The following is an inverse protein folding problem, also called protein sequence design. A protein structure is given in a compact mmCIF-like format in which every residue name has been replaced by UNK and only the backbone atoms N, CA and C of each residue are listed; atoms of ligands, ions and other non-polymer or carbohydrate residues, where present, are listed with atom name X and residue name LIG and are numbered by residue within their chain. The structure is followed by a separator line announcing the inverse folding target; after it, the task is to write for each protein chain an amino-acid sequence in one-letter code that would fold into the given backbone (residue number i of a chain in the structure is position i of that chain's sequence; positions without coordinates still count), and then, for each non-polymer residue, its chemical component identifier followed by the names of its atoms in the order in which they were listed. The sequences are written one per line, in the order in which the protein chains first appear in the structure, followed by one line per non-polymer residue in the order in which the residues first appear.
data_IF_368549013928
#
_entry.id   IF_368549013928
#
_cell.length_a   1.000
_cell.length_b   1.000
_cell.length_c   1.000
_cell.angle_alpha   90.00
_cell.angle_beta   90.00
_cell.angle_gamma   90.00
#
_symmetry.space_group_name_H-M   'P 1'
#
loop_
_entity.id
_entity.type
_entity.pdbx_description
1 polymer ?
#
# COMPACT_ATOMS: atom_id res chain seq x y z
N UNK A 1 20.69 26.19 -60.57
CA UNK A 1 19.53 27.04 -61.41
C UNK A 1 18.35 27.09 -60.25
N UNK A 2 17.86 27.63 -59.09
CA UNK A 2 17.07 28.54 -59.75
C UNK A 2 15.44 28.41 -59.38
N UNK A 3 14.93 28.50 -58.51
CA UNK A 3 14.36 29.53 -58.31
C UNK A 3 13.74 29.35 -56.54
N UNK A 4 13.41 30.29 -55.92
CA UNK A 4 12.92 30.53 -54.16
C UNK A 4 11.39 31.00 -55.03
N UNK A 5 10.30 30.57 -54.11
CA UNK A 5 9.12 31.87 -54.64
C UNK A 5 8.56 32.08 -52.92
N UNK A 6 8.59 32.66 -52.18
CA UNK A 6 8.04 32.72 -50.73
C UNK A 6 6.39 33.87 -51.34
N UNK A 7 5.00 32.75 -50.65
CA UNK A 7 4.18 33.27 -50.45
C UNK A 7 4.19 33.75 -48.95
N UNK A 8 3.74 35.12 -48.63
CA UNK A 8 3.28 35.64 -47.29
C UNK A 8 1.18 35.23 -47.60
N UNK A 9 1.04 34.52 -46.54
CA UNK A 9 -0.63 34.80 -46.30
C UNK A 9 -0.63 35.75 -45.13
N UNK A 10 -1.56 36.76 -44.87
CA UNK A 10 -2.03 37.70 -43.85
C UNK A 10 -3.04 37.62 -42.88
N UNK A 11 -2.56 37.48 -41.98
CA UNK A 11 -3.85 37.54 -40.78
C UNK A 11 -5.10 37.86 -41.15
N UNK A 12 -5.82 36.98 -40.47
CA UNK A 12 -7.15 37.52 -39.76
C UNK A 12 -7.17 36.95 -38.69
N UNK A 13 -6.93 37.50 -37.58
CA UNK A 13 -7.81 37.48 -36.11
C UNK A 13 -9.36 36.95 -36.23
N UNK A 14 -9.77 35.88 -36.06
CA UNK A 14 -11.00 36.08 -35.08
C UNK A 14 -10.78 35.17 -34.41
N UNK A 15 -11.34 35.46 -32.94
CA UNK A 15 -10.92 35.55 -31.96
C UNK A 15 -12.56 34.43 -31.32
N UNK A 16 -12.29 33.19 -31.60
CA UNK A 16 -13.23 32.50 -31.11
C UNK A 16 -13.00 31.93 -29.51
N UNK A 17 -13.57 32.10 -28.72
CA UNK A 17 -13.61 32.14 -27.44
C UNK A 17 -13.92 30.66 -27.68
N UNK A 18 -13.27 29.45 -27.03
CA UNK A 18 -13.85 27.73 -26.95
C UNK A 18 -13.52 27.93 -25.92
N UNK A 19 -14.61 27.62 -25.26
CA UNK A 19 -15.23 27.69 -24.18
C UNK A 19 -14.95 26.04 -24.04
N UNK A 20 -13.62 25.45 -23.25
CA UNK A 20 -13.09 24.31 -23.22
C UNK A 20 -13.99 23.33 -21.71
N UNK A 21 -15.18 23.13 -22.65
CA UNK A 21 -16.31 21.98 -21.90
C UNK A 21 -15.19 21.19 -21.39
N UNK A 22 -14.76 21.22 -20.25
CA UNK A 22 -13.94 20.03 -19.01
C UNK A 22 -14.90 18.86 -19.30
N UNK A 23 -14.42 17.98 -20.26
CA UNK A 23 -15.49 17.05 -19.86
C UNK A 23 -14.47 16.03 -18.64
N UNK A 24 -15.55 15.46 -17.38
CA UNK A 24 -14.90 14.67 -16.60
C UNK A 24 -13.98 13.71 -17.12
N UNK A 25 -12.93 13.63 -16.97
CA UNK A 25 -11.90 12.71 -16.85
C UNK A 25 -12.42 11.67 -16.07
N UNK A 26 -13.40 10.70 -16.61
CA UNK A 26 -13.42 9.18 -16.27
C UNK A 26 -12.06 8.78 -15.81
N UNK A 27 -11.68 8.65 -14.91
CA UNK A 27 -10.84 7.86 -14.35
C UNK A 27 -10.19 6.34 -14.67
N UNK A 28 -9.43 6.25 -15.67
CA UNK A 28 -9.43 5.03 -16.51
C UNK A 28 -9.11 4.16 -15.53
N UNK A 29 -9.87 2.56 -15.33
CA UNK A 29 -9.80 1.87 -13.65
C UNK A 29 -7.99 1.30 -14.42
N UNK A 30 -6.96 1.65 -13.84
CA UNK A 30 -5.85 1.85 -14.11
C UNK A 30 -5.50 -0.19 -14.28
N UNK A 31 -6.21 -0.62 -12.92
CA UNK A 31 -5.60 -1.88 -13.07
C UNK A 31 -7.03 -2.87 -14.04
N UNK A 32 -8.13 -2.32 -14.73
CA UNK A 32 -9.07 -3.40 -15.64
C UNK A 32 -9.58 -4.55 -14.96
N UNK A 33 -9.86 -4.14 -13.04
CA UNK A 33 -10.26 -5.03 -12.30
C UNK A 33 -11.30 -5.60 -12.66
N UNK A 34 -12.23 -6.76 -12.90
CA UNK A 34 -13.76 -7.57 -13.34
C UNK A 34 -14.11 -7.95 -12.06
N UNK A 35 -15.37 -8.10 -11.82
CA UNK A 35 -15.93 -8.45 -10.82
C UNK A 35 -15.42 -8.00 -9.15
N UNK A 36 -15.91 -7.40 -8.27
CA UNK A 36 -15.20 -7.05 -7.33
C UNK A 36 -15.30 -8.50 -6.11
N UNK A 37 -14.11 -8.58 -5.85
CA UNK A 37 -13.89 -9.48 -5.50
C UNK A 37 -12.95 -9.35 -3.76
N UNK A 38 -13.11 -9.61 -2.68
CA UNK A 38 -11.91 -9.80 -1.55
C UNK A 38 -11.86 -10.80 -0.92
N UNK A 39 -10.56 -11.12 -1.36
CA UNK A 39 -10.15 -12.76 -1.31
C UNK A 39 -10.27 -13.61 -0.55
N UNK A 40 -9.93 -12.70 0.72
CA UNK A 40 -9.11 -13.63 2.40
C UNK A 40 -8.83 -12.50 3.35
N UNK A 41 -8.72 -12.96 4.07
CA UNK A 41 -8.36 -12.14 5.66
C UNK A 41 -6.86 -12.59 5.62
N UNK A 42 -5.84 -11.33 5.97
CA UNK A 42 -4.58 -11.57 5.95
C UNK A 42 -4.01 -11.12 7.37
N UNK A 43 -3.13 -11.24 7.96
CA UNK A 43 -2.67 -10.47 9.81
C UNK A 43 -1.51 -9.83 9.01
N UNK A 44 -1.33 -8.49 9.01
CA UNK A 44 0.32 -8.14 9.13
C UNK A 44 0.81 -8.23 10.17
N UNK A 45 2.28 -8.86 10.56
CA UNK A 45 3.37 -9.44 11.35
C UNK A 45 3.26 -7.82 12.27
N UNK A 46 3.13 -6.75 11.58
CA UNK A 46 3.17 -5.59 12.52
C UNK A 46 2.30 -5.34 14.04
N UNK A 47 0.79 -6.20 13.89
CA UNK A 47 -0.04 -6.59 14.82
C UNK A 47 0.78 -7.03 16.24
N UNK A 48 2.09 -7.84 16.00
CA UNK A 48 2.96 -8.58 16.95
C UNK A 48 4.07 -8.02 17.09
N UNK A 49 4.59 -6.75 17.05
CA UNK A 49 5.24 -6.08 17.13
C UNK A 49 6.14 -5.99 18.58
N UNK A 50 5.32 -6.05 19.47
CA UNK A 50 5.87 -6.52 20.95
C UNK A 50 6.58 -7.73 22.00
N UNK A 51 5.87 -9.11 20.29
CA UNK A 51 6.35 -10.17 20.56
C UNK A 51 7.45 -10.56 20.10
N UNK A 52 7.81 -9.76 18.97
CA UNK A 52 8.96 -10.40 18.15
C UNK A 52 10.17 -10.27 18.01
N UNK A 53 10.94 -11.11 17.95
CA UNK A 53 12.39 -11.42 18.45
C UNK A 53 13.35 -10.51 17.96
N UNK A 54 13.17 -9.89 16.74
CA UNK A 54 13.82 -8.90 16.00
C UNK A 54 12.95 -7.63 15.75
N UNK A 55 13.42 -6.68 15.36
CA UNK A 55 13.32 -5.14 15.48
C UNK A 55 14.51 -3.97 14.50
N UNK A 56 14.64 -4.14 12.89
CA UNK A 56 15.16 -3.25 12.37
C UNK A 56 16.88 -4.07 12.53
N UNK A 57 16.70 -4.97 12.57
CA UNK A 57 18.26 -5.92 12.72
C UNK A 57 18.92 -6.27 13.93
N UNK A 58 18.14 -5.05 15.09
CA UNK A 58 18.43 -5.86 16.74
C UNK A 58 17.44 -6.78 17.08
N UNK A 59 18.59 -7.50 18.18
CA UNK A 59 17.67 -8.38 18.78
C UNK A 59 16.87 -8.18 19.90
N UNK A 60 15.59 -8.42 20.08
CA UNK A 60 14.73 -7.80 21.25
C UNK A 60 14.29 -8.80 22.51
N UNK A 61 13.54 -8.76 23.42
CA UNK A 61 13.13 -9.97 24.17
C UNK A 61 12.04 -10.61 23.61
N UNK A 62 11.70 -10.42 22.57
CA UNK A 62 10.24 -11.35 22.10
C UNK A 62 10.62 -12.55 21.84
N UNK A 63 9.72 -13.05 22.01
CA UNK A 63 10.34 -14.48 21.54
C UNK A 63 8.92 -15.77 20.30
N UNK A 64 8.52 -14.15 19.70
CA UNK A 64 7.83 -14.75 18.17
C UNK A 64 9.22 -14.59 17.13
N UNK A 65 9.24 -15.57 15.76
CA UNK A 65 9.83 -15.02 14.56
C UNK A 65 8.67 -15.39 13.58
N UNK A 66 9.41 -15.39 12.29
CA UNK A 66 8.50 -14.71 11.59
C UNK A 66 7.78 -16.47 10.68
N UNK A 67 8.56 -17.30 11.38
CA UNK A 67 7.89 -18.68 11.26
C UNK A 67 6.89 -18.84 12.40
N UNK A 68 6.99 -18.78 13.44
CA UNK A 68 6.22 -18.52 14.55
C UNK A 68 5.05 -17.36 14.49
N UNK A 69 4.94 -16.70 13.55
CA UNK A 69 4.08 -15.18 13.46
C UNK A 69 2.84 -16.57 12.35
N UNK A 70 4.04 -17.11 11.47
CA UNK A 70 2.42 -17.59 10.34
C UNK A 70 2.00 -19.01 11.03
N UNK A 71 2.86 -20.00 11.76
CA UNK A 71 1.58 -20.91 12.60
C UNK A 71 0.99 -19.61 13.41
N UNK A 72 1.10 -18.85 13.94
CA UNK A 72 -0.19 -17.82 14.14
C UNK A 72 -1.30 -17.43 13.69
N UNK A 73 -0.81 -17.09 12.33
CA UNK A 73 -2.01 -17.01 11.39
C UNK A 73 -2.76 -18.66 10.77
N UNK A 74 -2.06 -19.50 10.84
CA UNK A 74 -2.84 -20.83 10.40
C UNK A 74 -2.95 -21.41 11.64
N UNK A 75 -3.17 -20.91 12.59
CA UNK A 75 -3.79 -21.28 14.17
C UNK A 75 -5.68 -20.45 14.17
N UNK A 76 -5.22 -19.01 13.88
CA UNK A 76 -6.14 -18.32 13.60
C UNK A 76 -6.94 -18.70 12.02
N UNK A 77 -6.61 -19.44 11.77
CA UNK A 77 -7.21 -20.02 10.12
C UNK A 77 -7.50 -18.65 8.92
N UNK A 78 -6.40 -17.91 9.32
CA UNK A 78 -5.96 -16.74 8.59
C UNK A 78 -5.96 -17.32 6.73
N UNK A 79 -6.21 -17.03 6.21
CA UNK A 79 -5.88 -17.24 4.53
C UNK A 79 -4.30 -16.43 3.91
N UNK A 80 -4.39 -15.22 5.05
CA UNK A 80 -2.47 -15.16 4.44
C UNK A 80 -1.84 -14.30 5.37
N UNK A 81 -0.78 -13.98 5.45
CA UNK A 81 0.06 -13.49 5.79
C UNK A 81 1.00 -12.17 5.39
N UNK A 82 0.68 -10.63 5.83
CA UNK A 82 1.56 -9.74 5.32
C UNK A 82 3.20 -9.81 6.49
N UNK A 83 3.85 -9.30 5.68
CA UNK A 83 5.34 -10.00 6.55
C UNK A 83 6.28 -8.29 6.71
N UNK A 84 6.82 -7.88 7.49
CA UNK A 84 7.27 -7.20 7.61
C UNK A 84 8.65 -7.23 7.51
N UNK A 85 9.86 -6.02 7.32
CA UNK A 85 11.27 -6.36 6.68
C UNK A 85 11.65 -6.10 8.44
N UNK A 86 11.25 -5.65 9.14
CA UNK A 86 11.73 -5.20 10.65
C UNK A 86 11.70 -6.53 11.25
N UNK A 87 11.01 -7.42 11.17
CA UNK A 87 11.02 -8.37 12.06
C UNK A 87 11.75 -10.15 11.71
N UNK A 88 12.56 -9.60 10.46
CA UNK A 88 13.56 -10.51 9.98
C UNK A 88 15.19 -10.74 10.79
N UNK A 89 15.78 -11.66 10.95
CA UNK A 89 17.13 -12.01 11.71
C UNK A 89 18.16 -10.98 10.95
N UNK A 90 19.16 -10.43 11.16
CA UNK A 90 20.42 -9.59 10.38
C UNK A 90 21.70 -10.35 11.35
N UNK A 91 22.51 -10.78 10.36
CA UNK A 91 22.07 -10.98 8.88
C UNK A 91 20.69 -12.14 8.21
N UNK A 92 20.20 -11.41 7.07
CA UNK A 92 19.38 -12.09 6.74
C UNK A 92 19.78 -13.20 5.79
N UNK A 93 19.95 -14.54 6.11
CA UNK A 93 20.16 -15.78 5.28
C UNK A 93 19.27 -15.92 4.49
N UNK A 94 19.67 -16.55 3.12
CA UNK A 94 18.50 -17.44 1.86
C UNK A 94 18.21 -18.08 2.59
N UNK A 95 18.59 -18.80 3.33
CA UNK A 95 18.73 -20.22 3.88
C UNK A 95 17.50 -20.06 4.76
N UNK A 96 17.19 -18.98 5.70
CA UNK A 96 16.10 -18.28 6.56
C UNK A 96 14.72 -18.22 5.48
N UNK A 97 14.88 -16.85 4.38
CA UNK A 97 13.65 -17.01 3.71
C UNK A 97 13.38 -18.34 2.61
N UNK A 98 14.15 -19.27 2.47
CA UNK A 98 12.88 -20.05 2.09
C UNK A 98 12.72 -20.93 3.22
N UNK A 99 13.40 -21.16 4.38
CA UNK A 99 12.52 -21.75 5.35
C UNK A 99 11.17 -21.03 5.94
N UNK A 100 10.83 -19.80 5.36
CA UNK A 100 9.80 -18.95 5.86
C UNK A 100 8.85 -19.22 4.61
N UNK A 101 8.98 -19.21 3.30
CA UNK A 101 8.34 -19.90 2.39
C UNK A 101 8.24 -21.37 1.95
N UNK A 102 9.25 -22.11 2.68
CA UNK A 102 8.91 -23.32 2.74
C UNK A 102 7.22 -23.48 3.98
N UNK A 103 7.24 -23.27 5.28
CA UNK A 103 6.58 -22.97 6.09
C UNK A 103 4.98 -22.37 5.84
N UNK A 104 4.99 -21.06 5.18
CA UNK A 104 4.14 -20.37 4.59
C UNK A 104 3.16 -21.64 3.48
N UNK A 105 3.57 -22.18 2.88
CA UNK A 105 3.50 -23.09 1.66
C UNK A 105 2.41 -24.86 2.55
N UNK A 106 3.05 -24.69 3.60
CA UNK A 106 3.43 -25.77 4.15
C UNK A 106 1.43 -25.84 5.36
N UNK A 107 1.90 -24.81 5.95
CA UNK A 107 0.52 -24.18 6.33
C UNK A 107 -0.90 -23.66 5.60
N UNK A 108 -0.44 -23.33 4.08
CA UNK A 108 -1.65 -23.11 3.41
C UNK A 108 -1.79 -21.52 3.83
N UNK A 109 -0.62 -20.89 4.19
CA UNK A 109 -0.90 -19.38 3.99
C UNK A 109 -0.38 -18.72 3.08
N UNK A 110 -0.89 -17.87 2.71
CA UNK A 110 -0.15 -17.08 1.33
C UNK A 110 0.70 -16.17 2.14
N UNK A 111 1.30 -15.82 0.96
CA UNK A 111 2.33 -14.70 1.56
C UNK A 111 1.69 -13.23 0.78
N UNK A 112 0.91 -12.63 1.42
CA UNK A 112 -0.09 -11.40 0.48
C UNK A 112 0.54 -10.41 0.40
N UNK A 113 2.05 -10.24 0.76
CA UNK A 113 2.75 -9.01 0.98
C UNK A 113 3.34 -8.90 1.48
N UNK A 114 4.68 -7.66 1.42
CA UNK A 114 5.87 -7.23 2.66
C UNK A 114 5.53 -5.69 2.70
N UNK A 115 6.66 -5.27 3.95
CA UNK A 115 6.02 -4.05 4.31
C UNK A 115 8.00 -3.78 4.46
N UNK A 116 8.15 -2.28 4.44
CA UNK A 116 9.71 -2.14 4.44
C UNK A 116 9.02 -0.68 5.03
N UNK A 117 10.49 -0.30 5.72
CA UNK A 117 10.56 1.11 6.26
C UNK A 117 11.69 2.28 5.97
N UNK A 118 11.02 2.66 4.45
CA UNK A 118 11.91 3.17 3.56
C UNK A 118 11.83 4.39 3.99
N UNK A 119 12.79 5.74 3.18
CA UNK A 119 12.47 6.62 3.01
C UNK A 119 12.65 7.47 1.36
N UNK A 120 11.89 7.75 1.21
CA UNK A 120 12.20 8.04 -0.52
C UNK A 120 12.03 10.25 -0.07
N UNK A 121 12.15 10.60 0.71
CA UNK A 121 12.08 11.59 1.06
C UNK A 121 13.41 13.07 0.75
N UNK A 122 14.85 11.83 0.63
CA UNK A 122 16.03 12.76 0.71
C UNK A 122 16.45 12.81 -0.93
N UNK A 123 17.41 13.59 -1.26
CA UNK A 123 17.94 13.95 -2.86
C UNK A 123 18.79 12.50 -3.18
N UNK A 124 18.06 11.94 -4.91
CA UNK A 124 18.92 10.71 -4.42
C UNK A 124 20.01 10.65 -4.60
N UNK A 125 20.75 11.44 -5.13
CA UNK A 125 22.12 11.70 -5.53
C UNK A 125 22.69 11.91 -3.89
N UNK A 126 22.31 12.06 -2.52
CA UNK A 126 22.96 12.01 -1.25
C UNK A 126 23.32 10.85 -1.34
N UNK A 127 23.91 10.89 0.19
CA UNK A 127 24.48 9.39 0.74
C UNK A 127 23.10 8.75 1.25
N UNK A 128 22.73 9.62 1.82
CA UNK A 128 21.88 8.90 2.46
C UNK A 128 20.21 8.42 1.31
N UNK A 129 19.81 9.12 0.17
CA UNK A 129 19.03 8.51 -0.62
C UNK A 129 20.10 7.58 -1.38
N UNK A 130 21.24 7.31 -1.55
CA UNK A 130 21.82 5.98 -2.12
C UNK A 130 21.28 5.02 -1.29
N UNK A 131 21.58 5.38 0.27
CA UNK A 131 21.60 4.40 0.96
C UNK A 131 19.87 3.99 1.42
N UNK A 132 19.11 4.56 1.31
CA UNK A 132 17.84 4.20 1.11
C UNK A 132 17.58 3.36 -0.03
N UNK A 133 18.05 3.81 -1.43
CA UNK A 133 17.91 3.10 -2.31
C UNK A 133 18.66 1.36 -2.33
N UNK A 134 19.76 1.24 -1.95
CA UNK A 134 20.05 0.20 -1.29
C UNK A 134 19.44 -0.64 -0.67
N UNK A 135 18.61 -0.39 0.84
CA UNK A 135 17.76 -0.96 1.51
C UNK A 135 16.51 -1.23 0.91
N UNK A 136 16.11 -0.90 0.48
CA UNK A 136 14.90 -0.27 -0.90
C UNK A 136 15.09 -1.91 -1.59
N UNK A 137 15.81 -1.94 -2.57
CA UNK A 137 16.32 -2.73 -3.25
C UNK A 137 17.09 -4.19 -3.07
N UNK A 138 17.61 -4.22 -1.68
CA UNK A 138 17.65 -5.54 -0.64
C UNK A 138 16.39 -6.21 -0.37
N UNK A 139 15.88 -5.59 0.24
CA UNK A 139 14.49 -5.64 0.99
C UNK A 139 12.73 -6.39 -0.42
N UNK A 140 13.39 -5.57 -1.88
CA UNK A 140 12.86 -6.16 -2.95
C UNK A 140 12.78 -7.33 -3.12
N UNK A 141 14.36 -7.77 -3.33
CA UNK A 141 14.86 -8.98 -3.39
C UNK A 141 14.39 -10.01 -2.86
N UNK A 142 14.53 -9.73 -1.27
CA UNK A 142 14.04 -11.03 -0.73
C UNK A 142 12.72 -10.37 -0.78
N UNK A 143 11.99 -10.12 -0.66
CA UNK A 143 10.23 -10.29 -0.81
C UNK A 143 9.75 -10.79 -2.01
N UNK A 144 10.50 -10.50 -2.98
CA UNK A 144 10.28 -11.22 -4.12
C UNK A 144 10.71 -12.96 -4.27
N UNK A 145 11.92 -13.18 -3.84
CA UNK A 145 12.24 -14.56 -3.21
C UNK A 145 11.06 -15.12 -2.44
N UNK A 146 10.69 -14.62 -1.31
CA UNK A 146 9.56 -14.96 -0.43
C UNK A 146 7.85 -15.26 -1.81
N UNK A 147 7.41 -14.93 -2.71
CA UNK A 147 6.82 -14.68 -3.65
C UNK A 147 6.02 -13.99 -3.08
N UNK A 148 6.23 -12.73 -2.70
CA UNK A 148 5.12 -11.72 -1.91
C UNK A 148 4.76 -10.73 -3.23
N UNK A 149 3.64 -10.67 -3.38
CA UNK A 149 3.31 -9.97 -4.62
C UNK A 149 3.20 -8.50 -5.07
N UNK A 150 2.91 -7.88 -3.63
CA UNK A 150 2.83 -6.35 -3.30
C UNK A 150 3.74 -6.19 -2.25
N UNK A 151 4.67 -4.57 -1.94
CA UNK A 151 5.00 -4.56 -0.72
C UNK A 151 5.13 -3.01 -0.61
N UNK A 152 4.11 -2.94 1.05
CA UNK A 152 4.27 -1.48 0.94
C UNK A 152 5.30 -0.65 1.60
N UNK A 153 5.38 0.52 0.95
CA UNK A 153 6.46 1.56 1.07
C UNK A 153 6.29 2.43 1.38
N UNK A 154 6.99 3.46 2.30
CA UNK A 154 6.77 5.00 2.81
C UNK A 154 7.27 6.19 1.58
N UNK A 155 6.67 7.60 1.30
CA UNK A 155 7.32 8.32 0.14
C UNK A 155 8.35 9.07 1.60
N UNK A 156 7.82 8.92 2.66
CA UNK A 156 9.13 9.42 3.60
C UNK A 156 8.02 9.61 4.45
N UNK A 157 9.78 9.90 5.74
CA UNK A 157 9.04 9.58 6.86
C UNK A 157 9.90 10.46 8.17
N UNK A 158 8.54 11.16 9.31
CA UNK A 158 8.58 12.20 10.12
C UNK A 158 8.53 13.57 9.63
N UNK A 159 8.94 14.52 10.25
CA UNK A 159 8.83 15.85 9.69
C UNK A 159 9.65 16.07 8.06
N UNK A 160 9.37 16.69 7.78
CA UNK A 160 10.24 17.34 6.62
C UNK A 160 11.68 17.75 7.28
N UNK A 161 12.73 17.42 7.13
CA UNK A 161 13.99 17.45 7.90
C UNK A 161 14.96 18.34 7.20
N UNK A 162 14.68 18.86 5.85
CA UNK A 162 15.44 19.69 5.16
C UNK A 162 14.50 19.83 3.46
N UNK A 163 14.27 21.56 3.37
CA UNK A 163 13.88 21.88 1.94
C UNK A 163 11.90 22.21 2.18
N UNK A 164 11.84 22.72 1.33
CA UNK A 164 10.02 22.46 0.87
C UNK A 164 9.15 21.85 0.58
N UNK A 165 8.20 21.97 1.10
CA UNK A 165 7.40 20.26 0.48
C UNK A 165 7.42 19.86 -1.18
N UNK A 166 7.70 21.21 -1.77
CA UNK A 166 8.01 21.16 -3.33
C UNK A 166 9.03 19.90 -3.43
N UNK A 167 10.10 20.44 -2.84
CA UNK A 167 11.39 19.80 -2.70
C UNK A 167 11.36 18.63 -2.52
N UNK A 168 10.57 18.30 -1.45
CA UNK A 168 10.71 16.61 -0.70
C UNK A 168 9.89 16.07 -1.91
N UNK A 169 8.57 16.17 -2.36
CA UNK A 169 7.91 15.91 -3.20
C UNK A 169 8.67 15.63 -4.71
N UNK A 170 9.90 16.39 -5.14
CA UNK A 170 10.15 16.28 -6.47
C UNK A 170 11.23 15.10 -6.21
N UNK A 171 11.83 15.08 -4.89
CA UNK A 171 12.67 13.82 -4.28
C UNK A 171 12.15 12.36 -4.27
N UNK A 172 10.55 12.43 -3.43
CA UNK A 172 10.35 11.16 -3.95
C UNK A 172 9.78 10.86 -5.48
N UNK A 173 9.19 12.07 -5.83
CA UNK A 173 8.98 11.09 -7.37
C UNK A 173 10.13 10.36 -8.15
N UNK A 174 11.60 11.38 -7.91
CA UNK A 174 12.79 10.39 -8.61
C UNK A 174 13.20 9.56 -7.92
N UNK A 175 13.08 8.92 -6.80
CA UNK A 175 12.91 8.02 -6.16
C UNK A 175 12.17 6.64 -6.40
N UNK A 176 10.98 6.94 -6.59
CA UNK A 176 10.13 6.13 -7.03
C UNK A 176 9.53 5.85 -8.09
N UNK A 177 10.30 6.71 -9.31
CA UNK A 177 10.79 6.28 -10.69
C UNK A 177 11.63 5.35 -10.73
N UNK A 178 12.60 5.59 -10.16
CA UNK A 178 14.02 4.25 -9.97
C UNK A 178 13.56 2.97 -9.53
N UNK A 179 12.64 3.51 -8.16
CA UNK A 179 12.23 2.28 -7.29
C UNK A 179 10.99 0.92 -8.09
N UNK A 180 10.04 1.90 -8.97
CA UNK A 180 9.44 0.90 -9.53
C UNK A 180 9.87 0.49 -10.61
N UNK A 181 10.77 1.10 -11.57
CA UNK A 181 11.64 0.33 -12.82
C UNK A 181 12.69 -0.72 -11.83
N UNK A 182 12.72 -0.84 -11.41
CA UNK A 182 13.77 -2.02 -9.86
C UNK A 182 12.71 -3.04 -9.89
N UNK A 183 11.62 -2.75 -8.87
CA UNK A 183 10.92 -3.59 -8.50
C UNK A 183 9.72 -4.55 -9.50
N UNK A 184 9.50 -3.64 -10.91
CA UNK A 184 8.91 -4.27 -11.71
C UNK A 184 9.85 -5.40 -12.56
N UNK A 185 11.48 -5.33 -12.67
CA UNK A 185 12.05 -6.24 -12.67
C UNK A 185 11.93 -7.73 -12.04
N UNK A 186 11.54 -7.50 -10.83
CA UNK A 186 11.71 -8.29 -9.45
C UNK A 186 10.07 -8.93 -9.49
N UNK A 187 9.14 -8.15 -10.36
CA UNK A 187 7.99 -9.26 -10.27
C UNK A 187 6.85 -8.61 -9.13
N UNK A 188 7.41 -7.51 -8.53
CA UNK A 188 6.89 -6.38 -7.32
C UNK A 188 6.13 -5.36 -7.57
N UNK A 189 4.78 -5.30 -7.13
CA UNK A 189 4.17 -4.27 -7.06
C UNK A 189 4.36 -3.19 -5.91
N UNK A 190 4.75 -2.21 -6.06
CA UNK A 190 5.01 -1.47 -4.77
C UNK A 190 3.86 -0.31 -4.63
N UNK A 191 2.97 -0.81 -3.07
CA UNK A 191 2.18 0.38 -2.45
C UNK A 191 2.46 1.73 -1.35
N UNK A 192 2.31 2.49 -2.70
CA UNK A 192 2.71 3.69 -1.71
C UNK A 192 1.69 4.15 -0.43
N UNK A 193 1.95 4.19 0.93
CA UNK A 193 1.11 4.08 2.30
C UNK A 193 0.75 5.69 2.31
N UNK A 194 -0.77 5.95 2.12
CA UNK A 194 -1.15 7.11 3.09
C UNK A 194 -0.46 7.15 4.16
N UNK A 195 0.25 7.90 4.45
CA UNK A 195 1.11 7.72 5.51
C UNK A 195 2.30 8.91 5.88
N UNK A 196 2.69 9.82 6.70
CA UNK A 196 3.74 10.71 6.74
C UNK A 196 3.08 11.59 5.90
N UNK A 197 3.68 12.10 4.98
CA UNK A 197 3.61 13.62 4.02
C UNK A 197 2.32 12.98 2.99
N UNK A 198 2.31 11.55 2.96
CA UNK A 198 1.14 10.95 1.68
C UNK A 198 -0.12 11.37 2.97
N UNK A 199 -0.48 11.34 3.68
CA UNK A 199 -1.89 11.96 4.66
C UNK A 199 -2.35 13.01 3.98
N UNK A 200 -2.10 13.45 3.71
CA UNK A 200 -2.77 14.83 2.40
C UNK A 200 -2.88 13.77 1.03
N UNK A 201 -3.93 13.29 0.80
CA UNK A 201 -4.60 12.57 -0.25
C UNK A 201 -4.11 13.22 -1.80
N UNK A 202 -4.03 14.77 -1.77
CA UNK A 202 -3.73 15.10 -3.07
C UNK A 202 -2.29 14.71 -3.13
N UNK A 203 -1.23 14.86 -2.21
CA UNK A 203 -0.02 14.40 -2.27
C UNK A 203 0.01 13.21 -3.20
N UNK A 204 -0.89 12.86 -2.43
CA UNK A 204 -0.73 11.01 -2.51
C UNK A 204 -0.79 10.28 -4.05
N UNK A 205 -2.06 11.19 -4.60
CA UNK A 205 -2.81 11.49 -6.03
C UNK A 205 -1.55 11.77 -6.65
N UNK A 206 -1.29 12.61 -6.26
CA UNK A 206 -0.33 14.01 -6.99
C UNK A 206 1.09 12.46 -8.25
N UNK A 207 1.36 12.11 -6.69
CA UNK A 207 2.92 11.28 -6.87
C UNK A 207 2.35 10.04 -7.85
N UNK A 208 1.11 9.47 -7.40
CA UNK A 208 0.60 8.27 -8.29
C UNK A 208 -0.05 8.47 -9.68
N UNK A 209 0.03 9.84 -9.89
CA UNK A 209 -0.44 10.02 -11.50
C UNK A 209 0.85 10.70 -12.18
N UNK A 210 2.01 11.06 -11.24
CA UNK A 210 3.07 11.66 -12.03
C UNK A 210 3.96 10.33 -12.45
N UNK A 211 3.87 8.90 -11.70
CA UNK A 211 4.59 7.82 -11.99
C UNK A 211 4.18 7.29 -13.08
N UNK A 212 2.31 7.30 -12.86
CA UNK A 212 1.51 6.67 -14.08
C UNK A 212 2.45 5.28 -14.71
N UNK A 213 2.84 3.99 -13.56
CA UNK A 213 3.29 3.13 -13.99
C UNK A 213 1.84 1.84 -12.80
N UNK A 214 1.74 1.07 -14.01
CA UNK A 214 1.04 -0.35 -13.26
C UNK A 214 1.81 -1.06 -12.47
N UNK A 215 2.80 -1.17 -11.82
CA UNK A 215 3.82 -1.87 -10.75
C UNK A 215 3.58 -0.59 -9.60
N UNK A 216 2.76 0.53 -9.77
CA UNK A 216 3.11 1.13 -8.60
C UNK A 216 0.85 1.56 -8.35
N UNK A 217 0.82 0.99 -7.13
CA UNK A 217 -0.70 1.78 -6.72
C UNK A 217 -0.29 2.24 -4.74
N UNK A 218 -1.66 1.99 -4.12
CA UNK A 218 -1.69 2.83 -3.02
C UNK A 218 -1.51 1.60 -1.83
N UNK A 219 -1.33 1.30 -0.64
CA UNK A 219 -1.41 0.69 0.52
C UNK A 219 -2.75 1.89 0.96
N UNK A 220 -3.98 1.22 0.98
CA UNK A 220 -4.45 2.12 1.04
C UNK A 220 -5.04 1.52 2.87
N UNK A 221 -4.51 2.23 3.90
CA UNK A 221 -4.13 2.32 4.89
C UNK A 221 -5.71 3.15 6.17
N UNK A 222 -6.35 2.41 6.69
CA UNK A 222 -7.83 3.08 6.95
C UNK A 222 -7.51 3.95 8.17
N UNK A 223 -6.99 4.27 8.93
CA UNK A 223 -6.71 4.75 10.04
C UNK A 223 -5.56 5.77 10.30
N UNK A 224 -4.50 6.08 8.98
CA UNK A 224 -4.02 7.22 8.81
C UNK A 224 -4.74 9.07 8.65
N UNK A 225 -5.37 8.73 8.51
CA UNK A 225 -6.04 10.28 8.20
C UNK A 225 -6.70 10.77 8.85
N UNK A 226 -5.87 11.27 9.79
CA UNK A 226 -6.25 12.17 10.83
C UNK A 226 -6.62 13.33 11.25
N UNK A 227 -6.17 14.12 9.95
CA UNK A 227 -6.42 15.95 9.83
C UNK A 227 -7.58 15.86 9.35
N UNK A 228 -8.28 14.90 8.83
CA UNK A 228 -9.88 15.10 7.94
C UNK A 228 -10.78 14.46 9.10
N UNK A 229 -12.25 16.02 8.88
CA UNK A 229 -13.37 15.48 9.31
C UNK A 229 -14.07 13.99 9.11
N UNK A 230 -13.91 13.40 8.01
CA UNK A 230 -14.05 12.22 7.30
C UNK A 230 -13.41 11.61 6.77
N UNK A 231 -12.25 10.51 7.57
CA UNK A 231 -11.40 9.32 6.87
C UNK A 231 -12.35 8.69 5.80
N UNK A 232 -13.84 8.49 6.03
CA UNK A 232 -13.79 7.53 4.88
C UNK A 232 -14.05 8.14 3.53
N UNK A 233 -14.48 10.01 3.36
CA UNK A 233 -14.29 10.09 2.29
C UNK A 233 -13.27 10.32 1.29
N UNK A 234 -11.93 10.43 2.52
CA UNK A 234 -10.53 10.65 1.65
C UNK A 234 -10.03 9.47 1.40
N UNK A 235 -10.62 8.12 2.33
CA UNK A 235 -10.16 7.04 1.60
C UNK A 235 -10.81 6.46 0.55
N UNK A 236 -11.99 6.76 0.11
CA UNK A 236 -12.86 6.41 -0.91
C UNK A 236 -11.96 7.39 -2.48
N UNK A 237 -11.66 8.12 -1.66
CA UNK A 237 -10.41 8.64 -3.45
C UNK A 237 -9.05 7.95 -3.78
N UNK A 238 -8.82 7.35 -3.12
CA UNK A 238 -7.94 6.27 -3.05
C UNK A 238 -8.19 4.90 -3.39
N UNK A 239 -9.13 4.62 -3.04
CA UNK A 239 -9.78 2.77 -2.96
C UNK A 239 -9.62 2.43 -4.51
N UNK A 240 -9.62 3.13 -5.56
CA UNK A 240 -9.61 2.55 -7.33
C UNK A 240 -8.27 2.16 -7.36
N UNK A 241 -7.09 2.99 -6.87
CA UNK A 241 -5.33 2.89 -6.56
C UNK A 241 -5.01 1.49 -5.64
N UNK A 242 -6.03 1.26 -5.01
CA UNK A 242 -5.62 0.29 -3.74
C UNK A 242 -4.84 -0.91 -4.62
N UNK A 243 -3.62 -1.66 -4.28
CA UNK A 243 -3.04 -2.67 -4.38
C UNK A 243 -3.01 -3.59 -3.50
N UNK A 244 -3.27 -3.30 -1.83
CA UNK A 244 -2.96 -4.26 -1.07
C UNK A 244 -3.87 -2.83 0.05
N UNK A 245 -4.51 -3.57 0.98
CA UNK A 245 -5.35 -2.67 1.99
C UNK A 245 -5.32 -3.02 3.38
N UNK A 246 -5.08 -1.85 4.37
CA UNK A 246 -4.80 -2.65 5.94
C UNK A 246 -5.99 -1.99 6.67
N UNK A 247 -6.62 -3.04 7.33
CA UNK A 247 -7.60 -2.40 7.96
C UNK A 247 -7.60 -2.14 9.60
N UNK A 248 -7.02 -1.14 10.03
CA UNK A 248 -6.82 -0.78 11.73
C UNK A 248 -8.41 -0.93 12.23
N UNK A 249 -8.42 -1.29 13.45
CA UNK A 249 -9.46 -1.70 14.55
C UNK A 249 -10.00 -0.52 14.67
N UNK A 250 -9.44 0.70 14.98
CA UNK A 250 -9.70 1.97 15.13
C UNK A 250 -9.21 2.79 14.32
N UNK A 251 -10.14 3.86 14.47
CA UNK A 251 -9.53 5.47 13.06
C UNK A 251 -10.13 6.60 14.07
N UNK A 252 -10.02 7.96 13.36
CA UNK A 252 -10.40 9.10 13.74
C UNK A 252 -11.45 9.51 12.85
N UNK A 253 -12.56 9.89 13.36
CA UNK A 253 -13.60 10.90 12.76
C UNK A 253 -13.56 11.85 13.62
N UNK A 254 -13.96 12.95 13.39
CA UNK A 254 -13.59 14.19 13.46
C UNK A 254 -12.59 14.46 14.66
N UNK A 255 -11.22 14.49 14.33
CA UNK A 255 -9.77 14.20 15.05
C UNK A 255 -10.49 13.45 16.53
N UNK A 256 -11.31 12.37 16.75
CA UNK A 256 -11.78 11.92 18.00
C UNK A 256 -11.41 10.26 17.54
N UNK A 257 -10.68 9.42 18.42
CA UNK A 257 -10.74 8.17 18.23
C UNK A 257 -12.17 7.19 18.30
N UNK A 258 -12.54 6.54 17.33
CA UNK A 258 -13.42 5.86 17.03
C UNK A 258 -13.21 4.32 16.37
N UNK A 259 -13.94 3.64 16.91
CA UNK A 259 -13.71 2.04 16.51
C UNK A 259 -14.27 2.08 15.09
N UNK A 260 -13.00 0.70 14.21
CA UNK A 260 -13.57 1.14 12.70
C UNK A 260 -14.72 0.56 12.21
N UNK A 261 -15.55 1.35 11.56
CA UNK A 261 -16.60 0.48 10.49
C UNK A 261 -16.05 -0.54 9.13
N UNK A 262 -15.71 -1.64 9.67
CA UNK A 262 -15.40 -2.89 8.95
C UNK A 262 -16.81 -2.65 7.55
N UNK A 263 -18.08 -2.80 7.56
CA UNK A 263 -18.94 -2.67 6.78
C UNK A 263 -19.05 -1.44 5.49
N UNK A 264 -18.45 -0.17 6.39
CA UNK A 264 -18.18 0.88 5.42
C UNK A 264 -16.69 1.11 4.59
N UNK A 265 -15.77 0.25 5.25
CA UNK A 265 -14.34 0.00 4.97
C UNK A 265 -14.58 -0.96 3.46
N UNK A 266 -14.88 -1.66 3.88
CA UNK A 266 -15.27 -3.09 2.88
C UNK A 266 -15.81 -2.54 1.77
N UNK A 267 -16.93 -1.88 1.97
CA UNK A 267 -17.75 -1.48 0.65
C UNK A 267 -17.01 -0.38 -0.04
N UNK A 268 -16.25 0.36 0.54
CA UNK A 268 -15.03 1.49 -0.19
C UNK A 268 -14.38 0.59 -0.96
N UNK A 269 -13.55 -0.44 -1.00
CA UNK A 269 -12.90 -1.60 -1.51
C UNK A 269 -13.84 -2.01 -2.36
N UNK A 270 -15.09 -2.59 -2.12
CA UNK A 270 -15.69 -3.26 -3.03
C UNK A 270 -16.61 -2.43 -4.25
N UNK A 271 -16.50 -1.18 -3.64
CA UNK A 271 -17.11 -0.24 -4.91
C UNK A 271 -15.69 0.41 -6.13
N UNK A 272 -15.02 0.28 -5.81
CA UNK A 272 -13.45 0.34 -6.24
C UNK A 272 -12.99 -1.08 -7.01
N UNK A 273 -13.76 -1.79 -6.65
CA UNK A 273 -13.64 -3.25 -7.56
C UNK A 273 -11.94 -3.73 -6.90
N UNK A 274 -11.87 -3.51 -5.80
CA UNK A 274 -10.71 -4.32 -5.63
C UNK A 274 -10.63 -5.53 -5.21
N UNK A 275 -9.68 -6.31 -5.61
CA UNK A 275 -9.55 -7.83 -5.47
C UNK A 275 -8.36 -8.09 -4.83
N UNK A 276 -8.49 -8.73 -3.86
CA UNK A 276 -7.08 -8.69 -2.74
C UNK A 276 -7.93 -9.11 -1.49
N UNK A 277 -6.39 -9.55 -0.76
CA UNK A 277 -6.73 -9.74 0.89
C UNK A 277 -7.11 -8.22 0.68
N UNK A 278 -7.88 -8.36 2.30
CA UNK A 278 -7.73 -7.16 3.31
C UNK A 278 -6.80 -7.81 4.43
N UNK A 279 -5.93 -7.02 4.75
CA UNK A 279 -4.70 -7.12 5.96
C UNK A 279 -5.22 -6.71 7.40
N UNK A 280 -5.47 -7.26 8.44
CA UNK A 280 -5.86 -6.99 9.66
C UNK A 280 -4.57 -6.25 10.23
N UNK A 281 -4.62 -4.74 10.69
CA UNK A 281 -3.51 -4.47 11.35
C UNK A 281 -3.85 -3.85 12.66
N UNK A 282 -3.34 -5.05 13.96
CA UNK A 282 -3.49 -4.05 15.33
C UNK A 282 -2.36 -3.93 16.15
N UNK A 283 -3.00 -2.28 16.69
CA UNK A 283 -2.27 -1.38 16.83
C UNK A 283 -2.14 -0.92 18.75
N UNK A 284 -3.40 -1.72 19.02
CA UNK A 284 -3.95 -1.06 20.14
C UNK A 284 -3.24 -1.39 21.41
N UNK A 285 -3.60 -0.88 22.64
CA UNK A 285 -2.69 -1.07 23.56
C UNK A 285 -3.21 -2.71 24.20
N UNK A 286 -4.45 -2.88 24.52
CA UNK A 286 -4.45 -4.58 24.39
C UNK A 286 -3.85 -5.71 24.13
N UNK A 287 -3.74 -6.61 24.54
CA UNK A 287 -2.95 -7.67 24.45
C UNK A 287 -3.47 -8.09 22.77
N UNK A 288 -2.68 -7.94 22.07
CA UNK A 288 -2.72 -8.53 20.49
C UNK A 288 -3.03 -10.02 20.59
N UNK A 289 -2.56 -11.25 20.85
CA UNK A 289 -3.48 -11.99 21.40
C UNK A 289 -4.63 -12.34 21.70
N UNK A 290 -4.91 -11.59 22.81
CA UNK A 290 -6.77 -11.89 23.17
C UNK A 290 -7.63 -11.02 22.42
N UNK A 291 -6.87 -9.84 21.66
CA UNK A 291 -7.90 -9.12 21.11
C UNK A 291 -8.04 -9.68 19.07
N UNK A 292 -6.90 -9.82 18.85
CA UNK A 292 -6.87 -10.33 17.15
C UNK A 292 -7.54 -11.27 16.61
N UNK A 293 -7.74 -12.57 17.55
CA UNK A 293 -8.94 -13.55 16.93
C UNK A 293 -10.69 -13.17 17.10
N UNK A 294 -10.74 -11.50 18.07
CA UNK A 294 -12.37 -11.40 17.80
C UNK A 294 -12.05 -10.59 16.47
N UNK A 295 -11.32 -9.64 15.79
CA UNK A 295 -11.27 -8.92 15.08
C UNK A 295 -11.27 -9.39 14.03
N UNK A 296 -10.64 -10.82 14.04
CA UNK A 296 -10.59 -11.72 12.64
C UNK A 296 -12.19 -12.31 12.44
N UNK A 297 -12.23 -12.67 13.04
CA UNK A 297 -13.90 -13.11 13.11
C UNK A 297 -14.90 -12.08 12.81
N UNK A 298 -15.05 -10.61 13.29
CA UNK A 298 -15.49 -9.40 12.89
C UNK A 298 -15.32 -9.02 10.90
N UNK A 299 -14.66 -9.00 10.65
CA UNK A 299 -13.73 -9.28 9.29
C UNK A 299 -14.75 -9.91 8.56
N UNK A 300 -14.54 -11.22 9.20
CA UNK A 300 -14.92 -12.67 8.10
C UNK A 300 -16.59 -12.35 7.60
N UNK A 301 -17.37 -11.86 8.86
CA UNK A 301 -18.84 -11.84 8.79
C UNK A 301 -19.13 -11.05 8.44
N UNK A 302 -18.22 -9.88 8.32
CA UNK A 302 -18.85 -8.99 7.20
C UNK A 302 -18.70 -9.29 5.70
N UNK A 303 -17.67 -9.55 5.22
CA UNK A 303 -16.89 -10.18 4.22
C UNK A 303 -18.75 -10.98 3.80
N UNK A 304 -18.68 -12.09 4.47
CA UNK A 304 -19.21 -13.39 4.37
C UNK A 304 -21.21 -12.27 3.94
N UNK A 305 -21.61 -11.42 4.84
CA UNK A 305 -22.66 -10.78 4.66
C UNK A 305 -22.64 -10.02 3.27
N UNK A 306 -21.64 -9.26 3.00
CA UNK A 306 -21.20 -8.70 1.73
C UNK A 306 -21.37 -9.65 0.62
N UNK A 307 -20.85 -10.72 0.68
CA UNK A 307 -20.07 -11.94 -0.64
C UNK A 307 -21.94 -12.02 -0.91
N UNK A 308 -22.74 -12.64 0.55
CA UNK A 308 -24.34 -13.38 0.10
C UNK A 308 -25.27 -11.98 -0.53
N UNK A 309 -24.82 -10.81 -0.12
CA UNK A 309 -25.83 -10.00 -0.99
C UNK A 309 -25.73 -9.68 -2.42
N UNK A 310 -24.22 -9.89 -2.84
CA UNK A 310 -23.52 -9.73 -4.29
C UNK A 310 -24.16 -11.02 -5.09
N UNK A 311 -24.17 -11.96 -4.74
CA UNK A 311 -25.01 -13.41 -5.33
C UNK A 311 -26.35 -13.38 -5.87
N UNK A 312 -27.09 -12.17 -5.28
CA UNK A 312 -29.02 -12.33 -5.09
C UNK A 312 -28.78 -11.36 -6.13
N UNK A 313 -27.97 -10.32 -6.21
CA UNK A 313 -28.24 -8.83 -7.24
C UNK A 313 -27.67 -9.88 -9.02
N UNK A 314 -27.57 -10.94 -9.04
CA UNK A 314 -26.64 -11.38 -9.98
C UNK A 314 -26.59 -13.33 -10.61
N UNK A 315 -27.80 -13.48 -10.42
CA UNK A 315 -28.10 -14.81 -10.96
C UNK A 315 -27.41 -15.47 -12.39
N UNK A 316 -26.39 -16.02 -12.34
CA UNK A 316 -26.30 -16.90 -12.99
C UNK A 316 -26.43 -17.15 -14.68
#
# INVERSE_FOLDING_TARGET
MISRTRRRFLQACSTSSIVALATPTVAVDRFQRVNPLIKGVSLSAYSLKRHMQWWKGDRTDGLLDILGFLDYCARLGLDGAELTSYFFPSPLEVTYTNQVKRRAHLLGIDITGGAMGNNFAHPPQSDLGRKEMAYFQFWIDHFADLGAPVVRIFAGRGKLQAGTEDQVMANVIANLEQAVAYAEKRGVMLGLENHDIMKNIDNLLHVITAIDSPWLGVTWDSANLTATPDPYAELAKIAPHAVTAQLKVMTQVNGKPSPADFTRMLKLLQDAKYRGYVVLEYEEKEEPHNAIPGFVKQVRKTLSAMNSSTTEENPR
#
